data_IF_415463190787
#
_entry.id   IF_415463190787
#
_cell.length_a   1.000
_cell.length_b   1.000
_cell.length_c   1.000
_cell.angle_alpha   90.00
_cell.angle_beta   90.00
_cell.angle_gamma   90.00
#
_symmetry.space_group_name_H-M   'P 1'
#
loop_
_entity.id
_entity.type
_entity.pdbx_description
1 polymer ?
#
# COMPACT_ATOMS: atom_id res chain seq x y z
N UNK A 1 -3.37 -22.69 -0.62
CA UNK A 1 -4.18 -22.27 -1.62
C UNK A 1 -4.63 -20.96 -1.80
N UNK A 2 -4.39 -19.70 -2.79
CA UNK A 2 -4.10 -18.70 -2.70
C UNK A 2 -6.00 -18.35 -2.80
N UNK A 3 -6.44 -17.21 -1.86
CA UNK A 3 -7.71 -16.98 -2.32
C UNK A 3 -7.28 -15.12 -2.52
N UNK A 4 -8.05 -14.38 -4.17
CA UNK A 4 -8.18 -13.14 -3.56
C UNK A 4 -9.22 -12.83 -3.11
N UNK A 5 -8.65 -11.53 -2.38
CA UNK A 5 -10.01 -10.39 -1.67
C UNK A 5 -10.01 -9.48 -2.46
N UNK A 6 -11.08 -9.15 -2.94
CA UNK A 6 -11.62 -7.62 -4.08
C UNK A 6 -12.48 -6.92 -3.23
N UNK A 7 -12.35 -5.96 -2.85
CA UNK A 7 -12.93 -4.80 -2.25
C UNK A 7 -13.77 -3.95 -3.16
N UNK A 8 -15.26 -4.03 -3.36
CA UNK A 8 -15.71 -3.18 -4.37
C UNK A 8 -17.30 -3.34 -4.05
N UNK A 9 -17.52 -1.84 -5.01
CA UNK A 9 -18.99 -1.27 -4.67
C UNK A 9 -19.86 -1.66 -5.89
N UNK A 10 -19.66 -2.73 -7.18
CA UNK A 10 -20.22 -3.44 -7.96
C UNK A 10 -19.99 -4.89 -7.77
N UNK A 11 -21.71 -5.52 -8.23
CA UNK A 11 -21.20 -6.66 -8.59
C UNK A 11 -20.65 -7.12 -9.62
N UNK A 12 -19.49 -8.68 -9.12
CA UNK A 12 -19.39 -9.06 -10.07
C UNK A 12 -18.72 -10.08 -9.88
N UNK A 13 -19.07 -10.98 -11.37
CA UNK A 13 -18.73 -12.26 -11.54
C UNK A 13 -17.63 -12.57 -11.16
N UNK A 14 -17.37 -13.85 -10.13
CA UNK A 14 -15.96 -14.23 -9.83
C UNK A 14 -15.75 -15.90 -9.54
N UNK A 15 -14.46 -16.05 -9.94
CA UNK A 15 -14.27 -17.85 -9.45
C UNK A 15 -14.08 -18.13 -8.29
N UNK A 16 -14.30 -19.05 -7.99
CA UNK A 16 -14.02 -20.06 -6.43
C UNK A 16 -12.96 -19.62 -5.57
N UNK A 17 -11.59 -18.95 -6.23
CA UNK A 17 -10.61 -18.22 -5.56
C UNK A 17 -10.49 -16.76 -5.40
N UNK A 18 -12.05 -16.44 -5.43
CA UNK A 18 -12.10 -14.83 -5.30
C UNK A 18 -13.11 -14.81 -4.34
N UNK A 19 -12.89 -13.66 -3.63
CA UNK A 19 -13.84 -13.40 -2.26
C UNK A 19 -14.19 -11.78 -2.48
N UNK A 20 -15.24 -11.53 -2.98
CA UNK A 20 -15.64 -9.98 -2.60
C UNK A 20 -16.36 -9.75 -1.18
N UNK A 21 -15.87 -8.20 -0.81
CA UNK A 21 -16.12 -7.91 -0.05
C UNK A 21 -16.89 -6.63 -0.45
N UNK A 22 -18.38 -6.47 -0.04
CA UNK A 22 -18.82 -5.24 -0.93
C UNK A 22 -18.49 -4.04 0.50
N UNK A 23 -18.42 -2.76 0.06
CA UNK A 23 -17.79 -1.88 0.08
C UNK A 23 -18.80 -0.76 -0.01
N UNK A 24 -19.60 0.46 0.42
CA UNK A 24 -20.32 1.63 -0.37
C UNK A 24 -19.30 2.22 -1.12
N UNK A 25 -19.82 3.05 -2.03
CA UNK A 25 -19.41 4.18 -2.89
C UNK A 25 -19.11 5.10 -1.94
N UNK A 26 -17.77 5.67 -2.25
CA UNK A 26 -17.16 6.66 -1.48
C UNK A 26 -16.33 7.75 -2.45
N UNK A 27 -16.79 8.76 -2.70
CA UNK A 27 -16.07 9.61 -3.54
C UNK A 27 -14.53 9.61 -3.19
N UNK A 28 -13.56 9.84 -3.73
CA UNK A 28 -11.85 10.09 -3.83
C UNK A 28 -11.58 11.26 -2.87
N UNK A 29 -11.00 11.19 -2.07
CA UNK A 29 -9.71 10.03 -1.67
C UNK A 29 -10.00 8.86 -0.35
N UNK A 30 -11.48 8.68 -0.63
CA UNK A 30 -11.86 7.70 0.52
C UNK A 30 -11.68 6.35 0.41
N UNK A 31 -11.92 5.49 -0.65
CA UNK A 31 -11.28 4.97 -1.08
C UNK A 31 -10.04 4.23 -1.02
N UNK A 32 -8.97 4.93 -1.00
CA UNK A 32 -7.30 4.84 -1.05
C UNK A 32 -7.52 5.12 0.49
N UNK A 33 -8.13 6.33 1.47
CA UNK A 33 -7.84 6.68 3.01
C UNK A 33 -8.08 5.62 3.69
N UNK A 34 -9.08 4.78 3.58
CA UNK A 34 -9.87 4.18 4.25
C UNK A 34 -9.65 2.28 3.83
N UNK A 35 -8.70 2.14 2.92
CA UNK A 35 -8.57 0.96 2.26
C UNK A 35 -7.79 0.02 4.08
N UNK A 36 -7.32 0.10 4.43
CA UNK A 36 -7.10 -0.40 6.15
C UNK A 36 -8.16 -0.52 6.97
N UNK A 37 -9.24 0.00 7.12
CA UNK A 37 -10.33 -0.16 7.37
C UNK A 37 -11.39 -1.35 6.80
N UNK A 38 -11.19 -1.38 5.63
CA UNK A 38 -11.83 -2.32 4.75
C UNK A 38 -10.99 -3.75 5.30
N UNK A 39 -9.67 -4.02 5.40
CA UNK A 39 -8.61 -5.02 5.52
C UNK A 39 -9.38 -5.45 7.16
N UNK A 40 -9.42 -4.41 7.93
CA UNK A 40 -10.08 -4.93 9.33
C UNK A 40 -11.31 -5.04 9.96
N UNK A 41 -12.07 -4.87 8.59
CA UNK A 41 -13.72 -5.71 9.07
C UNK A 41 -13.72 -7.09 8.10
N UNK A 42 -12.42 -7.04 7.49
CA UNK A 42 -12.25 -8.97 6.97
C UNK A 42 -11.33 -9.56 8.06
N UNK A 43 -10.49 -9.11 9.25
CA UNK A 43 -9.71 -9.66 9.79
C UNK A 43 -9.91 -10.67 10.16
N UNK A 44 -10.68 -11.55 10.66
CA UNK A 44 -11.44 -12.96 10.76
C UNK A 44 -11.09 -13.61 10.08
N UNK A 45 -11.54 -12.93 8.34
CA UNK A 45 -11.13 -14.16 7.15
C UNK A 45 -9.97 -14.03 7.02
N UNK A 46 -8.99 -12.85 6.89
CA UNK A 46 -7.32 -12.84 6.50
C UNK A 46 -6.78 -14.02 7.58
N UNK A 47 -7.16 -13.77 8.46
CA UNK A 47 -5.87 -14.47 9.94
C UNK A 47 -6.54 -15.52 9.59
N UNK A 48 -7.22 -16.40 8.77
CA UNK A 48 -6.76 -17.74 8.26
C UNK A 48 -6.04 -18.13 7.78
N UNK A 49 -5.18 -17.58 6.93
CA UNK A 49 -3.91 -17.22 5.89
C UNK A 49 -2.71 -17.09 7.02
N UNK A 50 -1.57 -17.62 6.58
CA UNK A 50 0.18 -17.30 7.18
C UNK A 50 0.17 -16.14 6.88
N UNK A 51 0.45 -15.82 5.20
CA UNK A 51 0.22 -14.42 4.81
C UNK A 51 -0.88 -13.65 4.12
N UNK A 52 -0.94 -12.17 3.87
CA UNK A 52 -1.59 -11.24 3.21
C UNK A 52 -0.66 -10.67 2.53
N UNK A 53 -1.10 -10.20 1.26
CA UNK A 53 -0.71 -9.26 0.58
C UNK A 53 -1.79 -8.15 -0.02
N UNK A 54 -1.15 -7.09 0.20
CA UNK A 54 -2.19 -5.84 -0.69
C UNK A 54 -1.47 -5.80 -1.81
N UNK A 55 -2.23 -5.81 -2.97
CA UNK A 55 -2.03 -5.23 -4.27
C UNK A 55 -3.25 -4.44 -5.26
N UNK A 56 -2.96 -3.33 -5.73
CA UNK A 56 -3.46 -1.72 -6.43
C UNK A 56 -4.07 -3.13 -7.26
N UNK A 57 -5.41 -2.70 -8.10
CA UNK A 57 -6.19 -2.98 -8.87
C UNK A 57 -5.49 -2.83 -10.31
N UNK A 58 -4.80 -1.46 -9.95
CA UNK A 58 -3.80 -1.13 -11.60
C UNK A 58 -3.06 -1.34 -11.35
N UNK A 59 -2.02 -2.23 -10.75
CA UNK A 59 -0.45 -3.44 -11.00
C UNK A 59 -1.22 -4.60 -12.22
N UNK A 60 0.03 -4.77 -12.90
CA UNK A 60 0.26 -6.00 -13.67
C UNK A 60 0.99 -7.17 -13.15
N UNK A 61 1.17 -8.23 -12.71
CA UNK A 61 2.50 -9.23 -12.93
C UNK A 61 3.29 -9.59 -14.60
N UNK A 62 4.06 -9.06 -14.42
CA UNK A 62 4.87 -9.45 -15.80
C UNK A 62 5.78 -10.42 -15.55
N UNK A 63 6.04 -10.84 -14.00
CA UNK A 63 6.93 -11.88 -14.04
C UNK A 63 6.49 -12.96 -12.84
N UNK A 64 7.25 -13.91 -12.84
CA UNK A 64 7.18 -14.72 -11.68
C UNK A 64 7.06 -14.28 -10.08
N UNK A 65 6.39 -14.14 -9.33
CA UNK A 65 6.53 -13.49 -7.62
C UNK A 65 6.43 -14.81 -7.05
N UNK A 66 7.24 -15.56 -6.41
CA UNK A 66 7.35 -16.60 -5.58
C UNK A 66 7.39 -16.28 -4.29
N UNK A 67 8.36 -17.22 -3.22
CA UNK A 67 8.72 -17.26 -1.94
C UNK A 67 9.50 -16.20 -1.17
N UNK A 68 9.85 -15.34 -2.31
CA UNK A 68 11.27 -14.21 -2.26
C UNK A 68 10.65 -13.05 -1.24
N UNK A 69 9.10 -12.91 -1.68
CA UNK A 69 8.64 -11.96 -0.89
C UNK A 69 7.93 -12.28 0.53
N UNK A 70 8.19 -13.86 1.38
CA UNK A 70 7.72 -13.95 2.10
C UNK A 70 8.21 -13.41 3.41
N UNK A 71 8.01 -12.58 4.16
CA UNK A 71 8.41 -12.47 5.36
C UNK A 71 7.77 -11.70 6.31
N UNK A 72 8.06 -11.11 7.61
CA UNK A 72 7.02 -11.04 8.71
C UNK A 72 6.05 -9.73 8.20
N UNK A 73 6.43 -8.71 7.81
CA UNK A 73 6.27 -7.06 7.57
C UNK A 73 7.38 -7.07 6.17
N UNK A 74 6.22 -6.67 5.01
CA UNK A 74 7.38 -6.55 3.86
C UNK A 74 6.61 -5.11 2.89
N UNK A 75 7.31 -4.15 2.78
CA UNK A 75 6.68 -3.29 2.21
C UNK A 75 8.14 -3.02 0.27
N UNK A 76 7.37 -2.22 0.10
CA UNK A 76 8.17 -2.15 -1.28
C UNK A 76 8.40 -0.63 -1.53
N UNK A 77 9.89 -0.40 -1.91
CA UNK A 77 10.63 0.77 -2.39
C UNK A 77 10.08 1.37 -3.20
N UNK A 78 9.56 3.02 -3.40
CA UNK A 78 8.86 3.47 -3.93
C UNK A 78 9.99 4.11 -5.30
N UNK A 79 9.62 3.85 -6.61
CA UNK A 79 10.12 4.14 -7.47
C UNK A 79 11.12 5.03 -8.11
N UNK A 80 10.76 6.04 -7.19
CA UNK A 80 11.66 7.16 -7.51
C UNK A 80 11.97 7.73 -5.95
N UNK A 81 11.03 8.19 -4.94
CA UNK A 81 11.26 8.74 -3.39
C UNK A 81 12.51 7.52 -2.48
N UNK A 82 12.14 6.65 -3.09
CA UNK A 82 13.31 5.99 -2.41
C UNK A 82 14.88 6.11 -2.42
N UNK A 83 14.82 6.39 -3.79
CA UNK A 83 16.33 7.29 -4.42
C UNK A 83 16.97 8.90 -3.83
N UNK A 84 15.38 9.76 -3.58
CA UNK A 84 15.59 11.12 -2.97
C UNK A 84 16.01 11.30 -1.93
N UNK A 85 17.31 12.37 -1.87
CA UNK A 85 17.42 12.66 -0.54
C UNK A 85 16.09 13.06 0.44
N UNK A 86 16.20 11.98 2.08
CA UNK A 86 15.41 12.16 2.85
C UNK A 86 15.10 13.13 3.41
N UNK A 87 15.45 14.46 3.20
CA UNK A 87 14.59 15.64 3.11
C UNK A 87 13.51 15.79 2.17
N UNK A 88 13.64 14.76 1.02
CA UNK A 88 12.88 15.49 -0.74
C UNK A 88 11.97 14.48 -0.18
N UNK A 89 12.22 13.52 0.13
CA UNK A 89 10.84 12.44 0.17
C UNK A 89 9.29 13.54 0.77
N UNK A 90 8.13 12.56 -0.09
CA UNK A 90 6.73 13.56 0.44
C UNK A 90 6.17 12.74 1.24
N UNK A 91 6.98 12.96 2.63
CA UNK A 91 6.71 12.53 4.28
C UNK A 91 5.31 13.49 4.30
N UNK A 92 4.24 13.09 5.18
CA UNK A 92 3.44 13.93 5.30
C UNK A 92 4.61 15.05 6.59
N UNK A 93 4.16 16.60 6.51
CA UNK A 93 5.23 17.49 7.05
C UNK A 93 3.82 18.19 8.15
N UNK A 94 2.58 18.00 8.04
CA UNK A 94 1.54 18.51 8.72
C UNK A 94 1.52 17.65 10.62
N UNK A 95 1.75 18.81 11.41
CA UNK A 95 2.18 18.05 12.53
C UNK A 95 0.86 17.84 13.25
N UNK A 96 -0.56 18.33 12.80
CA UNK A 96 -1.75 17.70 13.36
C UNK A 96 -1.76 16.30 12.67
N UNK A 97 -1.63 15.78 11.22
CA UNK A 97 -1.42 14.52 10.90
C UNK A 97 -1.10 13.45 12.24
N UNK A 98 -1.30 12.34 12.33
CA UNK A 98 -1.05 10.86 13.00
C UNK A 98 -0.24 9.81 11.82
N UNK A 99 0.16 10.94 10.65
CA UNK A 99 1.05 10.57 9.45
C UNK A 99 2.31 11.82 9.74
N UNK A 100 2.45 12.24 10.50
CA UNK A 100 3.51 13.68 10.35
C UNK A 100 4.50 12.66 10.63
N UNK A 101 5.92 12.87 9.80
CA UNK A 101 7.40 12.65 10.07
C UNK A 101 7.94 14.10 9.82
N UNK A 102 8.72 14.53 11.24
CA UNK A 102 9.56 15.39 11.57
C UNK A 102 10.95 15.45 10.61
N UNK A 103 11.53 16.60 10.15
CA UNK A 103 12.68 16.41 9.85
C UNK A 103 13.85 16.18 10.49
N UNK A 104 14.87 15.29 10.33
CA UNK A 104 15.75 14.06 11.06
C UNK A 104 15.12 12.67 11.19
N UNK A 105 13.85 12.21 10.70
CA UNK A 105 12.86 11.50 11.41
C UNK A 105 12.71 10.86 9.99
N UNK A 106 12.79 10.55 9.28
CA UNK A 106 13.05 9.75 8.26
C UNK A 106 13.25 8.71 7.81
N UNK A 107 12.74 7.58 7.40
CA UNK A 107 13.14 6.26 7.43
C UNK A 107 14.17 6.09 6.07
N UNK A 108 14.97 5.20 6.83
CA UNK A 108 16.05 4.38 5.60
C UNK A 108 15.42 4.34 4.38
N UNK A 109 14.61 4.05 3.56
CA UNK A 109 13.75 4.20 2.44
C UNK A 109 11.89 4.48 2.59
N UNK A 110 11.50 5.30 1.52
CA UNK A 110 10.35 5.77 1.13
C UNK A 110 9.70 4.66 0.57
N UNK A 111 8.36 4.01 1.07
CA UNK A 111 8.22 2.99 0.64
C UNK A 111 6.53 3.09 -0.20
N UNK A 112 6.29 2.61 -1.33
CA UNK A 112 5.30 2.49 -1.81
C UNK A 112 3.99 2.06 -1.80
N UNK A 113 2.57 2.63 -1.62
CA UNK A 113 1.45 2.21 -1.57
C UNK A 113 0.77 0.68 -2.18
N UNK A 114 1.10 1.07 -3.17
CA UNK A 114 0.65 -0.05 -4.76
C UNK A 114 1.09 -2.06 -3.96
N UNK A 115 2.08 -2.20 -3.26
CA UNK A 115 2.13 -3.51 -3.08
C UNK A 115 3.40 -4.02 -1.55
N UNK A 116 2.53 -4.33 -0.30
CA UNK A 116 3.04 -4.42 0.68
C UNK A 116 2.22 -5.79 1.71
N UNK A 117 2.74 -6.48 2.03
CA UNK A 117 2.20 -7.21 3.09
C UNK A 117 2.95 -8.16 4.13
N UNK A 118 2.92 -9.02 4.45
CA UNK A 118 4.04 -10.13 5.26
C UNK A 118 2.86 -11.26 5.64
N UNK A 119 3.83 -11.73 6.85
CA UNK A 119 2.60 -12.46 7.72
C UNK A 119 1.52 -12.26 8.02
N UNK A 120 0.59 -12.67 8.16
CA UNK A 120 -1.07 -12.09 8.64
C UNK A 120 -0.96 -11.55 9.92
N UNK A 121 -0.39 -11.63 10.29
CA UNK A 121 -0.36 -11.13 11.83
C UNK A 121 0.08 -9.75 11.75
N UNK A 122 1.27 -9.83 11.48
CA UNK A 122 1.80 -8.35 11.11
C UNK A 122 1.27 -7.44 10.45
N UNK A 123 0.50 -8.20 9.39
CA UNK A 123 -0.26 -7.20 8.28
C UNK A 123 -1.24 -6.78 9.04
N UNK A 124 -2.21 -7.58 9.50
CA UNK A 124 -3.28 -7.08 10.55
C UNK A 124 -2.92 -5.94 11.69
N UNK A 125 -1.89 -6.45 12.75
CA UNK A 125 -1.09 -5.22 13.40
C UNK A 125 -0.83 -4.06 12.40
N UNK A 126 -0.68 -3.83 11.31
CA UNK A 126 -0.22 -2.39 10.70
C UNK A 126 -1.35 -2.28 10.22
N UNK A 127 -2.46 -2.66 9.70
CA UNK A 127 -3.42 -2.67 9.34
C UNK A 127 -4.75 -1.89 10.34
N UNK A 128 -4.72 -2.50 11.68
CA UNK A 128 -5.33 -2.07 13.06
C UNK A 128 -4.66 -0.65 13.04
N UNK A 129 -3.44 -0.26 13.24
CA UNK A 129 -2.87 0.66 14.01
C UNK A 129 -3.61 1.84 13.03
N UNK A 130 -2.91 1.83 11.80
CA UNK A 130 -3.58 2.89 10.24
C UNK A 130 -4.75 3.05 10.34
N UNK A 131 -5.68 1.85 10.48
CA UNK A 131 -7.36 2.52 10.46
C UNK A 131 -7.73 3.26 11.88
N UNK A 132 -7.33 2.77 12.87
CA UNK A 132 -7.09 3.60 14.14
C UNK A 132 -6.78 5.12 13.89
N UNK A 133 -5.93 5.38 13.21
CA UNK A 133 -4.94 7.24 12.90
C UNK A 133 -6.12 7.37 11.86
N UNK A 134 -6.60 6.96 10.91
CA UNK A 134 -7.45 7.70 9.64
C UNK A 134 -8.64 7.55 10.47
N UNK A 135 -9.24 6.67 11.14
CA UNK A 135 -10.72 6.87 11.92
C UNK A 135 -10.80 8.09 12.79
N UNK A 136 -9.39 8.35 13.37
CA UNK A 136 -9.35 9.48 14.18
C UNK A 136 -9.28 10.73 13.58
N UNK A 137 -8.34 10.80 12.69
CA UNK A 137 -7.76 11.72 11.87
C UNK A 137 -9.43 12.51 11.17
N UNK A 138 -10.19 11.76 10.43
CA UNK A 138 -11.45 11.67 9.64
C UNK A 138 -12.07 13.07 11.07
N UNK A 139 -12.52 12.37 12.08
CA UNK A 139 -13.27 13.07 12.70
C UNK A 139 -13.01 14.59 13.20
N UNK A 140 -11.40 15.02 12.51
CA UNK A 140 -11.17 16.57 12.79
C UNK A 140 -10.67 16.87 11.38
N UNK A 141 -11.17 16.70 10.15
CA UNK A 141 -11.18 16.87 8.80
C UNK A 141 -9.66 16.77 8.55
N UNK A 142 -8.97 15.78 8.95
CA UNK A 142 -7.55 16.05 8.40
C UNK A 142 -7.46 14.83 7.76
N UNK A 143 -6.47 15.10 6.58
CA UNK A 143 -6.47 14.26 5.62
C UNK A 143 -4.86 14.39 5.25
N UNK A 144 -4.33 13.38 5.05
CA UNK A 144 -2.76 13.16 5.08
C UNK A 144 -2.37 13.47 3.82
N UNK A 145 -1.04 13.87 3.90
CA UNK A 145 -0.66 14.23 2.19
C UNK A 145 -1.31 13.22 0.81
N UNK A 146 -0.38 12.09 0.91
CA UNK A 146 -0.80 10.81 0.25
C UNK A 146 -1.69 9.90 0.97
N UNK A 147 -2.35 10.26 1.49
CA UNK A 147 -3.93 9.64 2.50
C UNK A 147 -2.97 8.29 3.44
N UNK A 148 -2.82 7.00 2.81
CA UNK A 148 -2.36 5.42 3.16
C UNK A 148 -1.31 5.33 3.20
N UNK A 149 -0.44 5.75 2.12
CA UNK A 149 0.95 5.42 1.78
C UNK A 149 1.64 6.86 2.68
N UNK A 150 1.42 7.48 3.61
CA UNK A 150 1.98 8.61 4.57
C UNK A 150 1.51 8.09 5.90
N UNK A 151 0.34 7.44 6.73
CA UNK A 151 0.31 6.16 7.45
C UNK A 151 1.11 5.08 7.17
N UNK A 152 1.09 4.48 6.58
CA UNK A 152 2.44 3.21 6.19
C UNK A 152 3.57 3.80 6.30
N UNK A 153 3.83 4.77 5.60
CA UNK A 153 5.53 5.40 5.92
C UNK A 153 6.01 5.72 7.07
N UNK A 154 4.46 6.54 7.99
CA UNK A 154 5.25 6.63 9.44
C UNK A 154 5.08 5.22 10.41
N UNK A 155 4.34 4.34 9.62
CA UNK A 155 3.97 3.34 10.47
C UNK A 155 5.23 2.56 10.52
N UNK A 156 6.11 2.58 9.24
CA UNK A 156 7.36 2.14 9.05
C UNK A 156 8.41 2.45 9.73
N UNK A 157 8.18 3.75 9.63
CA UNK A 157 9.48 4.63 10.09
C UNK A 157 9.76 3.79 11.85
N UNK A 158 8.58 3.48 12.54
CA UNK A 158 8.85 3.32 14.22
C UNK A 158 8.78 1.34 13.92
N UNK A 159 8.28 0.92 12.73
CA UNK A 159 8.37 -0.37 12.90
C UNK A 159 9.26 -0.71 11.29
N UNK A 160 10.25 -0.85 11.32
CA UNK A 160 10.76 -1.02 9.92
C UNK A 160 10.71 -2.57 9.56
N UNK A 161 10.54 -2.50 8.43
CA UNK A 161 10.22 -4.10 7.30
C UNK A 161 10.92 -4.78 7.15
N UNK A 162 11.02 -6.20 7.70
CA UNK A 162 11.68 -7.07 8.09
C UNK A 162 12.17 -7.64 6.37
N UNK A 163 11.58 -7.50 5.13
CA UNK A 163 11.65 -7.50 4.12
C UNK A 163 11.36 -5.93 3.07
N UNK A 164 12.95 -5.06 2.75
CA UNK A 164 12.57 -3.95 1.82
C UNK A 164 12.43 -4.64 0.41
N UNK A 165 11.34 -5.04 -0.11
CA UNK A 165 11.38 -5.33 -1.60
C UNK A 165 12.15 -3.87 -2.66
N UNK A 166 12.74 -4.14 -3.67
CA UNK A 166 13.08 -3.72 -4.50
C UNK A 166 11.64 -2.79 -5.46
N UNK A 167 11.83 -1.79 -6.41
CA UNK A 167 11.06 -1.13 -7.24
C UNK A 167 10.79 -2.23 -8.56
N UNK A 168 11.30 -3.08 -8.56
CA UNK A 168 10.40 -4.39 -9.01
C UNK A 168 9.37 -4.55 -9.39
N UNK A 169 9.10 -5.09 -7.82
CA UNK A 169 7.61 -5.32 -7.30
C UNK A 169 6.42 -3.79 -7.64
N UNK A 170 7.37 -2.52 -8.04
CA UNK A 170 6.25 -1.51 -8.14
C UNK A 170 6.77 -0.79 -9.14
N UNK A 171 6.87 -1.22 -10.13
CA UNK A 171 8.00 -0.77 -11.04
C UNK A 171 7.03 0.01 -11.75
N UNK A 172 7.42 1.02 -12.16
CA UNK A 172 6.36 2.52 -12.51
C UNK A 172 6.58 1.98 -14.65
N UNK A 173 5.46 2.14 -15.07
CA UNK A 173 5.60 1.10 -16.46
C UNK A 173 6.24 2.43 -17.17
N UNK A 174 6.39 3.86 -16.81
CA UNK A 174 6.72 4.63 -18.42
C UNK A 174 8.67 4.62 -17.80
N UNK A 175 8.97 3.63 -17.15
CA UNK A 175 10.07 3.30 -16.43
C UNK A 175 10.51 1.67 -17.82
N UNK A 176 9.65 1.62 -18.00
CA UNK A 176 9.98 0.23 -19.53
C UNK A 176 10.92 0.27 -20.71
N UNK A 177 11.96 -0.17 -20.97
CA UNK A 177 13.30 -0.36 -21.57
C UNK A 177 13.52 1.13 -21.88
N UNK A 178 13.83 1.71 -20.27
CA UNK A 178 14.74 2.99 -19.88
C UNK A 178 16.48 2.02 -19.34
N UNK A 179 17.41 1.98 -20.15
CA UNK A 179 18.14 1.35 -19.63
C UNK A 179 19.24 1.64 -18.39
N UNK A 180 18.82 2.75 -18.24
CA UNK A 180 19.33 3.34 -17.02
C UNK A 180 18.54 3.49 -15.35
N UNK A 181 17.64 3.06 -15.84
CA UNK A 181 16.39 2.07 -14.88
C UNK A 181 17.53 0.75 -14.25
N UNK A 182 17.81 0.74 -13.00
CA UNK A 182 18.83 -0.78 -12.62
C UNK A 182 17.99 -2.13 -12.36
N UNK A 183 16.58 -2.06 -12.48
CA UNK A 183 15.50 -2.69 -11.97
C UNK A 183 14.92 -3.56 -13.24
N UNK A 184 14.50 -4.78 -12.95
CA UNK A 184 14.21 -5.95 -13.70
C UNK A 184 12.36 -5.50 -13.33
N UNK A 185 11.58 -5.53 -13.97
CA UNK A 185 9.88 -5.19 -13.63
C UNK A 185 9.55 -6.76 -13.46
N UNK A 186 9.09 -7.05 -11.79
CA UNK A 186 7.50 -8.31 -11.88
C UNK A 186 6.68 -8.03 -11.81
N UNK A 187 6.46 -6.51 -10.98
CA UNK A 187 4.71 -6.08 -10.97
C UNK A 187 5.16 -4.60 -11.30
N UNK A 188 3.99 -4.20 -12.20
CA UNK A 188 3.94 -3.21 -12.77
C UNK A 188 2.81 -2.26 -12.62
N UNK A 189 2.94 -1.07 -11.85
CA UNK A 189 2.31 0.12 -11.72
C UNK A 189 1.89 1.03 -13.04
N UNK A 190 0.32 0.60 -13.42
CA UNK A 190 -0.01 0.93 -14.95
C UNK A 190 -0.10 2.51 -14.87
N UNK A 191 0.09 3.30 -15.93
CA UNK A 191 -0.05 4.21 -16.77
C UNK A 191 -1.41 4.66 -16.16
N UNK A 192 -1.90 5.83 -15.48
CA UNK A 192 -3.98 6.04 -15.54
C UNK A 192 -3.62 7.53 -15.66
N UNK A 193 -4.78 7.96 -16.11
CA UNK A 193 -5.12 9.03 -16.50
C UNK A 193 -6.03 9.67 -15.10
N UNK A 194 -5.07 10.08 -14.08
CA UNK A 194 -5.68 10.80 -13.25
C UNK A 194 -6.94 11.85 -13.23
N UNK A 195 -7.45 12.09 -14.14
CA UNK A 195 -8.27 13.55 -14.38
C UNK A 195 -9.44 12.52 -14.66
N UNK A 196 -9.78 11.38 -15.40
CA UNK A 196 -10.26 10.38 -15.55
C UNK A 196 -11.13 9.69 -14.22
N UNK A 197 -10.03 9.19 -13.05
CA UNK A 197 -10.26 8.17 -12.03
C UNK A 197 -11.00 9.20 -10.83
N UNK A 198 -10.73 10.54 -11.08
CA UNK A 198 -10.52 11.16 -9.76
C UNK A 198 -12.00 12.25 -10.10
N UNK A 199 -12.64 12.14 -11.22
CA UNK A 199 -14.16 13.04 -11.03
C UNK A 199 -15.32 11.78 -10.03
#
# INVERSE_FOLDING_TARGET
MSIFGVFTEHEVEVSDNIKISQIEHEPWPMPTLKRYNYFMKEADHISKYDYCFYFDVDMGLVAKVGDEVLSDLVATMHPYLSFAPKEQRSYDRNPKSLAYVGFGEEGENYYAGGFNGGSTKEFLKMSEVIANRVTKELKHDIIPLWHDESHMNRYLIDNPPTLSLTPSYCFAEEQMGNPNYPYEPKIIALKKNHNELRN
#
